data_IF_079495409043
#
_entry.id   IF_079495409043
#
_cell.length_a   1.000
_cell.length_b   1.000
_cell.length_c   1.000
_cell.angle_alpha   90.00
_cell.angle_beta   90.00
_cell.angle_gamma   90.00
#
_symmetry.space_group_name_H-M   'P 1'
#
loop_
_entity.id
_entity.type
_entity.pdbx_description
1 polymer ?
#
# COMPACT_ATOMS: atom_id res chain seq x y z
N UNK A 1 -13.27 1.60 10.17
CA UNK A 1 -11.84 1.29 10.32
C UNK A 1 -11.70 0.56 9.30
N UNK A 2 -10.50 1.11 8.03
CA UNK A 2 -10.14 0.21 6.69
C UNK A 2 -9.56 -0.83 7.20
N UNK A 3 -9.61 -1.80 6.76
CA UNK A 3 -8.66 -2.75 6.60
C UNK A 3 -7.34 -2.31 6.88
N UNK A 4 -6.94 -1.61 5.84
CA UNK A 4 -5.50 -1.27 5.57
C UNK A 4 -4.88 -0.41 6.27
N UNK A 5 -5.61 0.39 7.19
CA UNK A 5 -5.32 1.19 8.45
C UNK A 5 -5.05 0.23 9.58
N UNK A 6 -5.91 -0.86 10.06
CA UNK A 6 -5.82 -1.48 10.83
C UNK A 6 -5.03 -2.28 10.84
N UNK A 7 -3.91 -3.04 9.28
CA UNK A 7 -2.54 -3.39 9.89
C UNK A 7 -1.57 -2.65 9.09
N UNK A 8 -1.79 -1.33 8.82
CA UNK A 8 -0.76 0.14 9.08
C UNK A 8 -0.53 0.23 10.66
N UNK A 9 -1.52 0.42 11.43
CA UNK A 9 -1.39 0.39 12.47
C UNK A 9 -0.73 -0.48 13.65
N UNK A 10 -1.03 -1.87 13.20
CA UNK A 10 0.01 -3.22 13.66
C UNK A 10 1.40 -2.88 13.06
N UNK A 11 1.52 -2.79 12.13
CA UNK A 11 2.91 -3.01 11.75
C UNK A 11 3.96 -1.74 12.22
N UNK A 12 3.09 -0.52 12.46
CA UNK A 12 3.57 0.93 13.46
C UNK A 12 4.03 0.25 14.36
N UNK A 13 2.76 -0.66 15.59
CA UNK A 13 3.38 -0.70 16.76
C UNK A 13 4.26 -1.84 16.78
N UNK A 14 4.56 -3.01 16.19
CA UNK A 14 5.57 -4.02 15.77
C UNK A 14 7.27 -2.89 15.67
N UNK A 15 6.98 -2.16 14.28
CA UNK A 15 8.13 -1.05 14.74
C UNK A 15 8.60 -0.77 15.98
N UNK A 16 7.61 0.23 16.54
CA UNK A 16 7.80 0.52 17.70
C UNK A 16 8.28 -0.18 19.09
N UNK A 17 8.14 -1.34 19.11
CA UNK A 17 8.53 -2.54 20.10
C UNK A 17 9.74 -3.32 19.50
N UNK A 18 9.54 -3.35 18.37
CA UNK A 18 11.45 -3.41 17.27
C UNK A 18 12.84 -2.56 18.09
N UNK A 19 12.17 -0.94 17.67
CA UNK A 19 13.10 -0.03 18.51
C UNK A 19 13.19 -0.24 19.74
N UNK A 20 11.72 -0.32 20.41
CA UNK A 20 12.17 -0.12 22.18
C UNK A 20 13.40 -1.52 22.60
N UNK A 21 13.61 -2.50 21.56
CA UNK A 21 14.39 -3.80 21.85
C UNK A 21 13.57 -4.83 22.82
N UNK A 22 11.97 -4.58 22.38
CA UNK A 22 10.78 -5.68 22.56
C UNK A 22 10.70 -6.19 21.20
N UNK A 23 11.33 -8.13 21.35
CA UNK A 23 11.61 -8.92 20.42
C UNK A 23 10.21 -9.63 20.28
N UNK A 24 9.14 -9.17 19.33
CA UNK A 24 8.08 -10.55 19.03
C UNK A 24 8.34 -11.44 19.02
N UNK A 25 8.22 -12.79 18.89
CA UNK A 25 8.65 -14.08 18.74
C UNK A 25 8.42 -14.18 17.27
N UNK A 26 9.70 -14.59 16.92
CA UNK A 26 9.59 -14.75 14.53
C UNK A 26 8.39 -15.22 14.01
N UNK A 27 7.49 -16.06 14.61
CA UNK A 27 6.81 -16.69 13.78
C UNK A 27 5.64 -15.60 13.47
N UNK A 28 5.21 -14.63 14.56
CA UNK A 28 4.08 -13.64 15.00
C UNK A 28 4.81 -12.48 13.96
N UNK A 29 6.14 -12.65 13.93
CA UNK A 29 6.92 -11.15 13.03
C UNK A 29 6.56 -11.52 11.82
N UNK A 30 6.91 -12.67 11.67
CA UNK A 30 7.11 -13.46 9.79
C UNK A 30 5.69 -13.30 9.48
N UNK A 31 4.51 -13.92 9.87
CA UNK A 31 3.01 -13.70 9.50
C UNK A 31 2.53 -12.06 9.60
N UNK A 32 3.29 -11.55 10.49
CA UNK A 32 2.55 -9.75 10.24
C UNK A 32 3.29 -9.59 9.25
N UNK A 33 4.45 -9.43 8.51
CA UNK A 33 5.07 -9.13 7.25
C UNK A 33 4.53 -10.21 6.32
N UNK A 34 3.87 -11.07 6.38
CA UNK A 34 3.62 -11.94 5.05
C UNK A 34 2.10 -11.15 4.80
N UNK A 35 1.45 -10.99 5.79
CA UNK A 35 0.27 -10.17 5.93
C UNK A 35 0.12 -8.79 4.99
N UNK A 36 1.16 -8.04 5.88
CA UNK A 36 1.78 -7.01 5.27
C UNK A 36 2.37 -6.86 3.61
N UNK A 37 2.71 -7.86 2.80
CA UNK A 37 3.29 -8.43 1.68
C UNK A 37 1.82 -8.32 0.82
N UNK A 38 0.95 -9.02 1.32
CA UNK A 38 0.04 -9.63 0.58
C UNK A 38 -0.88 -8.62 0.55
N UNK A 39 -1.07 -7.35 1.27
CA UNK A 39 -1.42 -6.18 1.02
C UNK A 39 -0.78 -5.39 -0.03
N UNK A 40 0.32 -5.46 0.04
CA UNK A 40 0.99 -4.63 -0.90
C UNK A 40 0.87 -4.86 -2.22
N UNK A 41 0.92 -6.89 -2.43
CA UNK A 41 0.31 -7.06 -4.08
C UNK A 41 -0.96 -6.34 -4.58
N UNK A 42 -2.17 -7.01 -3.33
CA UNK A 42 -3.24 -5.64 -3.77
C UNK A 42 -3.30 -4.84 -4.12
N UNK A 43 -2.52 -3.64 -3.68
CA UNK A 43 -2.99 -2.81 -3.89
C UNK A 43 -1.57 -2.49 -5.47
N UNK A 44 -0.66 -2.82 -5.31
CA UNK A 44 -0.14 -3.01 -6.35
C UNK A 44 -0.92 -3.06 -7.64
N UNK A 45 -1.61 -4.63 -7.86
CA UNK A 45 -2.26 -4.95 -8.64
C UNK A 45 -3.66 -3.83 -9.10
N UNK A 46 -4.18 -3.30 -7.77
CA UNK A 46 -5.00 -2.17 -8.23
C UNK A 46 -4.60 -1.02 -8.84
N UNK A 47 -3.13 -0.40 -8.53
CA UNK A 47 -2.90 -0.03 -9.22
C UNK A 47 -2.80 0.14 -10.64
N UNK A 48 -2.46 -0.70 -10.87
CA UNK A 48 -2.29 -1.61 -12.49
C UNK A 48 -3.54 -1.44 -12.58
N UNK A 49 -4.96 -1.96 -12.48
CA UNK A 49 -6.06 -1.77 -12.51
C UNK A 49 -6.31 -0.50 -13.15
N UNK A 50 -6.19 0.52 -12.09
CA UNK A 50 -6.64 1.93 -12.09
C UNK A 50 -6.09 2.91 -13.62
N UNK A 51 -4.87 2.21 -13.30
CA UNK A 51 -4.14 3.23 -15.14
C UNK A 51 -4.31 2.33 -16.43
N UNK A 52 -4.67 1.12 -16.06
CA UNK A 52 -5.47 0.55 -17.67
C UNK A 52 -6.66 1.50 -17.84
N UNK A 53 -7.60 1.41 -16.58
CA UNK A 53 -8.96 2.10 -16.71
C UNK A 53 -8.59 3.73 -17.35
N UNK A 54 -7.78 4.18 -16.39
CA UNK A 54 -7.52 5.53 -17.08
C UNK A 54 -7.10 5.76 -18.49
N UNK A 55 -6.06 5.01 -19.09
CA UNK A 55 -5.80 4.76 -20.55
C UNK A 55 -6.83 4.53 -21.20
N UNK A 56 -8.02 3.37 -21.00
CA UNK A 56 -9.24 3.20 -21.60
C UNK A 56 -9.92 4.82 -21.50
N UNK A 57 -10.02 5.18 -20.21
CA UNK A 57 -11.09 6.25 -20.38
C UNK A 57 -10.32 7.75 -21.14
N UNK A 58 -8.93 7.82 -21.58
CA UNK A 58 -8.29 8.87 -22.18
C UNK A 58 -8.37 8.77 -23.61
N UNK A 59 -8.71 7.13 -24.15
CA UNK A 59 -8.68 7.17 -25.65
C UNK A 59 -10.02 7.25 -26.00
N UNK A 60 -10.96 7.32 -24.78
CA UNK A 60 -12.58 7.34 -25.51
C UNK A 60 -12.72 9.27 -25.31
N UNK A 61 -12.20 9.76 -24.86
CA UNK A 61 -12.20 10.97 -24.52
C UNK A 61 -11.78 12.11 -25.76
N UNK A 62 -12.32 11.49 -27.32
CA UNK A 62 -12.16 11.74 -28.56
C UNK A 62 -13.36 13.52 -28.77
N UNK A 63 -13.27 13.77 -29.84
CA UNK A 63 -14.03 14.88 -30.47
C UNK A 63 -15.61 14.67 -30.09
N UNK A 64 -15.77 15.03 -29.04
CA UNK A 64 -17.76 14.63 -28.77
C UNK A 64 -17.47 14.17 -26.78
N UNK A 65 -16.81 14.48 -26.43
CA UNK A 65 -16.30 13.49 -24.78
C UNK A 65 -17.49 14.47 -24.10
N UNK A 66 -18.25 14.01 -23.39
CA UNK A 66 -18.77 14.52 -22.32
C UNK A 66 -18.66 14.47 -21.03
N UNK A 67 -18.94 15.58 -20.04
CA UNK A 67 -18.75 16.30 -18.75
C UNK A 67 -18.57 14.96 -18.26
N UNK A 68 -19.39 13.97 -18.16
CA UNK A 68 -19.25 12.56 -17.21
C UNK A 68 -17.78 11.79 -17.81
N UNK A 69 -17.69 11.64 -18.65
CA UNK A 69 -16.95 10.93 -18.75
C UNK A 69 -15.18 11.33 -18.24
N UNK A 70 -15.13 12.93 -18.53
CA UNK A 70 -14.08 13.82 -18.20
C UNK A 70 -14.07 13.79 -16.25
N UNK A 71 -15.15 14.03 -15.91
CA UNK A 71 -15.38 13.25 -14.20
C UNK A 71 -14.94 11.97 -13.79
N UNK A 72 -15.53 11.16 -14.91
CA UNK A 72 -14.51 9.60 -13.99
C UNK A 72 -13.46 9.37 -14.28
N UNK A 73 -12.79 9.97 -15.29
CA UNK A 73 -11.27 9.91 -15.89
C UNK A 73 -10.21 10.75 -14.27
N UNK A 74 -11.30 11.87 -13.82
CA UNK A 74 -10.33 12.92 -12.85
C UNK A 74 -10.71 11.87 -11.90
N UNK A 75 -11.98 11.35 -11.46
CA UNK A 75 -12.09 10.53 -10.10
C UNK A 75 -11.04 9.25 -10.07
N UNK A 76 -10.80 8.36 -11.47
CA UNK A 76 -10.14 7.71 -11.33
C UNK A 76 -8.49 7.66 -11.09
N UNK A 77 -8.28 8.84 -11.49
CA UNK A 77 -6.87 9.17 -11.38
C UNK A 77 -6.78 9.94 -10.02
N UNK A 78 -7.73 10.27 -9.27
CA UNK A 78 -7.48 10.41 -7.96
C UNK A 78 -7.21 9.16 -7.36
N UNK A 79 -8.08 8.03 -7.20
CA UNK A 79 -7.98 6.83 -6.57
C UNK A 79 -6.80 6.37 -6.98
N UNK A 80 -5.88 6.34 -8.19
CA UNK A 80 -4.83 5.58 -8.28
C UNK A 80 -3.62 6.57 -7.44
N UNK A 81 -3.40 8.25 -7.62
CA UNK A 81 -2.77 8.39 -6.56
C UNK A 81 -3.27 8.07 -5.44
N UNK A 82 -4.15 8.26 -4.37
CA UNK A 82 -4.65 7.73 -3.37
C UNK A 82 -3.56 6.19 -3.20
N UNK A 83 -4.15 5.19 -4.06
CA UNK A 83 -3.72 3.76 -3.54
C UNK A 83 -2.32 3.88 -4.15
N UNK A 84 -1.55 4.50 -5.10
CA UNK A 84 -0.22 5.00 -4.81
C UNK A 84 0.59 5.25 -3.50
N UNK A 85 0.30 6.54 -2.99
CA UNK A 85 -0.03 7.10 -1.58
C UNK A 85 0.45 5.66 -0.36
N UNK A 86 -1.08 4.92 -0.41
CA UNK A 86 -1.11 4.12 0.20
C UNK A 86 0.35 2.84 0.12
N UNK A 87 0.27 2.72 -1.11
CA UNK A 87 1.36 1.79 -1.59
C UNK A 87 2.49 1.99 -0.76
N UNK A 88 3.31 2.87 -1.05
CA UNK A 88 4.33 3.60 -0.81
C UNK A 88 4.47 3.63 0.18
N UNK A 89 3.82 4.27 1.31
CA UNK A 89 3.68 4.14 2.89
C UNK A 89 4.18 2.86 3.52
N UNK A 90 3.17 1.44 2.80
CA UNK A 90 3.28 0.45 3.48
C UNK A 90 4.32 -0.01 2.99
N UNK A 91 4.73 0.21 1.84
CA UNK A 91 5.93 -0.57 1.38
C UNK A 91 7.40 0.18 2.20
N UNK A 92 7.46 1.25 2.66
CA UNK A 92 8.29 1.92 2.98
C UNK A 92 8.29 1.73 4.60
N UNK A 93 7.20 1.19 5.17
CA UNK A 93 6.93 1.16 6.69
C UNK A 93 7.96 -0.80 6.92
N UNK A 94 7.27 -1.69 5.68
CA UNK A 94 7.71 -2.99 5.64
C UNK A 94 8.93 -3.14 5.56
N UNK A 95 9.35 -1.91 4.92
CA UNK A 95 11.32 -1.83 4.30
C UNK A 95 11.95 -1.71 6.18
N UNK A 96 11.49 -0.48 6.67
CA UNK A 96 11.91 -0.31 8.31
C UNK A 96 11.52 -1.73 8.92
N UNK A 97 10.80 -2.40 8.98
CA UNK A 97 10.71 -3.47 10.15
C UNK A 97 11.66 -4.57 9.92
N UNK A 98 11.83 -4.91 8.67
CA UNK A 98 12.85 -5.65 8.12
C UNK A 98 14.09 -5.12 8.01
N UNK A 99 14.30 -3.85 8.06
CA UNK A 99 15.67 -3.16 9.05
C UNK A 99 16.13 -3.79 10.11
N UNK A 100 14.91 -3.43 10.99
CA UNK A 100 14.95 -3.47 12.23
C UNK A 100 15.55 -4.79 12.68
N UNK A 101 14.77 -6.11 12.22
CA UNK A 101 14.71 -7.25 12.18
C UNK A 101 16.28 -7.86 12.17
N UNK A 102 16.53 -7.52 10.91
CA UNK A 102 18.04 -7.77 10.54
C UNK A 102 19.30 -7.09 11.93
N UNK A 103 18.96 -6.15 12.21
CA UNK A 103 20.13 -5.79 13.39
C UNK A 103 19.84 -6.30 14.58
N UNK A 104 18.32 -6.47 14.96
CA UNK A 104 17.91 -6.96 15.87
C UNK A 104 18.41 -8.83 16.15
N UNK A 105 18.77 -9.01 14.90
CA UNK A 105 19.39 -10.85 14.86
C UNK A 105 20.88 -10.72 14.87
N UNK A 106 21.66 -9.52 14.89
CA UNK A 106 23.42 -9.43 14.19
C UNK A 106 23.77 -8.62 16.33
N UNK A 107 22.81 -8.21 16.59
CA UNK A 107 23.05 -7.83 18.21
C UNK A 107 22.81 -9.00 19.43
#
# INVERSE_FOLDING_TARGET
MNQLTSLTDRLQRLLVALERGDHPGRARFEETLTDGYAWALKLDAECTRLERSIGQLAAHLGAGSNEVEAHQLSNTARQLEDSRRDLHALRSLLASLRAQFAEAKVA
#
